data_IF_745353791682
#
_entry.id   IF_745353791682
#
_cell.length_a   1.000
_cell.length_b   1.000
_cell.length_c   1.000
_cell.angle_alpha   90.00
_cell.angle_beta   90.00
_cell.angle_gamma   90.00
#
_symmetry.space_group_name_H-M   'P 1'
#
loop_
_entity.id
_entity.type
_entity.pdbx_description
1 polymer ?
#
# COMPACT_ATOMS: atom_id res chain seq x y z
N UNK A 1 8.76 11.67 2.46
CA UNK A 1 8.17 10.80 1.51
C UNK A 1 6.52 11.66 1.44
N UNK A 2 5.23 11.50 0.59
CA UNK A 2 4.43 11.94 1.17
C UNK A 2 3.58 10.73 0.64
N UNK A 3 3.49 9.45 1.15
CA UNK A 3 2.97 8.26 0.50
C UNK A 3 1.21 8.52 0.84
N UNK A 4 0.70 7.92 -0.33
CA UNK A 4 -0.70 7.84 -0.16
C UNK A 4 -1.57 7.18 -1.39
N UNK A 5 -1.37 5.68 -1.55
CA UNK A 5 -2.22 4.82 -2.42
C UNK A 5 -2.36 3.77 -1.65
N UNK A 6 -4.01 3.45 -1.22
CA UNK A 6 -4.84 2.14 -0.90
C UNK A 6 -5.66 1.25 -1.95
N UNK A 7 -5.61 0.41 -2.16
CA UNK A 7 -6.41 -0.21 -2.94
C UNK A 7 -6.80 -1.22 -1.95
N UNK A 8 -8.02 -1.85 -1.46
CA UNK A 8 -8.85 -3.06 -1.00
C UNK A 8 -9.18 -4.13 -2.11
N UNK A 9 -8.60 -5.25 -1.65
CA UNK A 9 -8.82 -6.32 -2.35
C UNK A 9 -10.22 -6.76 -1.74
N UNK A 10 -11.14 -7.31 -2.99
CA UNK A 10 -12.50 -8.02 -2.52
C UNK A 10 -13.26 -7.71 -3.73
N UNK A 11 -14.44 -7.91 -3.47
CA UNK A 11 -15.51 -8.29 -5.23
C UNK A 11 -15.69 -7.11 -5.37
N UNK A 12 -14.97 -6.34 -6.04
CA UNK A 12 -15.38 -4.99 -6.37
C UNK A 12 -14.06 -4.24 -7.27
N UNK A 13 -13.05 -5.14 -7.71
CA UNK A 13 -11.74 -4.90 -8.38
C UNK A 13 -11.52 -3.96 -9.42
N UNK A 14 -12.24 -3.38 -10.07
CA UNK A 14 -12.57 -2.38 -11.16
C UNK A 14 -13.07 -1.09 -10.90
N UNK A 15 -13.69 -1.08 -9.57
CA UNK A 15 -14.31 0.26 -9.10
C UNK A 15 -13.40 1.10 -8.48
N UNK A 16 -12.13 0.34 -7.59
CA UNK A 16 -11.45 0.54 -6.31
C UNK A 16 -9.70 0.99 -7.40
N UNK A 17 -9.19 0.22 -8.67
CA UNK A 17 -8.36 1.14 -9.06
C UNK A 17 -8.50 2.50 -9.71
N UNK A 18 -9.85 2.41 -10.49
CA UNK A 18 -10.58 4.02 -10.57
C UNK A 18 -10.03 5.01 -9.59
N UNK A 19 -10.59 4.91 -8.54
CA UNK A 19 -10.89 5.31 -7.07
C UNK A 19 -8.87 5.77 -6.81
N UNK A 20 -8.16 4.69 -7.08
CA UNK A 20 -6.83 4.92 -6.97
C UNK A 20 -5.78 5.31 -8.03
N UNK A 21 -6.27 5.72 -9.40
CA UNK A 21 -6.04 6.42 -10.41
C UNK A 21 -6.12 7.55 -10.46
N UNK A 22 -7.80 7.84 -9.93
CA UNK A 22 -8.23 9.51 -9.18
C UNK A 22 -7.42 10.18 -8.92
N UNK A 23 -6.62 9.46 -7.56
CA UNK A 23 -6.10 9.71 -6.87
C UNK A 23 -4.41 9.68 -6.96
N UNK A 24 -4.06 9.67 -7.74
CA UNK A 24 -2.96 9.12 -8.55
C UNK A 24 -2.99 10.58 -9.40
N UNK A 25 -3.86 10.99 -10.21
CA UNK A 25 -4.05 11.65 -11.36
C UNK A 25 -3.61 13.18 -10.71
N UNK A 26 -4.67 13.00 -9.58
CA UNK A 26 -4.94 14.59 -8.48
C UNK A 26 -3.27 15.05 -8.02
N UNK A 27 -2.91 14.19 -7.38
CA UNK A 27 -1.49 14.09 -6.74
C UNK A 27 -0.39 14.39 -7.77
N UNK A 28 -0.44 14.08 -8.48
CA UNK A 28 0.44 14.46 -9.68
C UNK A 28 0.35 16.11 -10.26
N UNK A 29 -1.18 15.94 -11.08
CA UNK A 29 -1.88 17.39 -11.28
C UNK A 29 -1.22 18.18 -9.62
N UNK A 30 -1.23 18.19 -8.81
CA UNK A 30 -0.35 19.15 -7.16
C UNK A 30 0.93 19.29 -7.27
N UNK A 31 2.05 18.28 -8.25
CA UNK A 31 2.99 18.24 -8.13
C UNK A 31 3.80 17.39 -7.21
N UNK A 32 3.11 16.34 -6.45
CA UNK A 32 3.35 15.32 -6.08
C UNK A 32 4.31 14.61 -6.44
N UNK A 33 5.44 14.34 -6.82
CA UNK A 33 5.93 13.55 -7.64
C UNK A 33 6.44 11.79 -7.23
N UNK A 34 6.64 11.89 -5.49
CA UNK A 34 6.97 10.85 -4.95
C UNK A 34 5.79 9.86 -4.10
N UNK A 35 5.08 8.97 -5.64
CA UNK A 35 4.07 8.58 -5.44
C UNK A 35 4.24 6.75 -5.41
N UNK A 36 3.95 6.33 -4.39
CA UNK A 36 4.35 4.69 -4.62
C UNK A 36 2.93 3.91 -4.70
N UNK A 37 2.38 2.56 -5.07
CA UNK A 37 1.25 1.77 -4.71
C UNK A 37 1.76 1.06 -3.68
N UNK A 38 0.13 0.47 -2.93
CA UNK A 38 0.00 -0.60 -1.79
C UNK A 38 -1.06 -1.14 -2.45
N UNK A 39 -0.94 -2.50 -1.78
CA UNK A 39 -1.82 -3.32 -2.39
C UNK A 39 -2.78 -3.54 -0.97
N UNK A 40 -3.65 -3.33 -0.70
CA UNK A 40 -4.16 -3.77 0.81
C UNK A 40 -5.20 -4.53 0.36
N UNK A 41 -5.46 -5.69 1.60
CA UNK A 41 -6.25 -6.64 1.55
C UNK A 41 -5.56 -7.40 0.32
N UNK A 42 -4.68 -7.63 -0.29
CA UNK A 42 -4.43 -8.14 -1.41
C UNK A 42 -3.45 -9.35 -1.16
N UNK A 43 -3.96 -10.76 -2.07
CA UNK A 43 -2.70 -11.71 -2.05
C UNK A 43 -1.94 -12.09 -3.23
N UNK A 44 -1.45 -12.62 -3.15
CA UNK A 44 -0.34 -13.12 -4.50
C UNK A 44 -1.05 -13.24 -6.38
N UNK A 45 -2.40 -13.70 -6.03
CA UNK A 45 -2.96 -13.54 -7.46
C UNK A 45 -3.63 -12.75 -7.42
N UNK A 46 -3.53 -11.23 -7.28
CA UNK A 46 -3.72 -9.94 -7.22
C UNK A 46 -2.32 -9.23 -7.55
N UNK A 47 -1.20 -9.54 -7.22
CA UNK A 47 -0.11 -9.71 -7.26
C UNK A 47 0.66 -8.60 -8.77
N UNK A 48 0.56 -9.26 -10.14
CA UNK A 48 0.03 -8.98 -11.09
C UNK A 48 -0.34 -8.02 -11.71
N UNK A 49 -1.70 -8.10 -11.15
CA UNK A 49 -2.57 -7.03 -11.69
C UNK A 49 -2.02 -5.70 -11.03
N UNK A 50 -1.94 -5.44 -9.90
CA UNK A 50 -1.60 -4.46 -8.92
C UNK A 50 -0.34 -3.67 -9.97
N UNK A 51 1.05 -4.63 -9.89
CA UNK A 51 2.29 -4.59 -10.67
C UNK A 51 1.95 -3.89 -12.00
N UNK A 52 1.37 -4.40 -12.68
CA UNK A 52 0.94 -3.88 -14.24
C UNK A 52 0.00 -2.11 -14.17
N UNK A 53 -0.98 -2.06 -13.18
CA UNK A 53 -1.41 -1.35 -12.86
C UNK A 53 -0.68 -0.08 -12.41
N UNK A 54 0.71 -0.21 -11.80
CA UNK A 54 0.89 0.82 -11.34
C UNK A 54 2.49 0.92 -12.36
N UNK A 55 2.81 -0.33 -12.72
CA UNK A 55 3.75 0.17 -14.24
C UNK A 55 3.40 1.01 -15.24
N UNK A 56 2.16 1.32 -15.57
CA UNK A 56 1.18 1.68 -16.26
C UNK A 56 1.20 3.19 -15.87
N UNK A 57 1.33 3.75 -15.11
CA UNK A 57 1.43 5.24 -14.21
C UNK A 57 3.18 5.62 -14.06
N UNK A 58 3.83 5.05 -14.51
CA UNK A 58 5.50 5.35 -14.05
C UNK A 58 5.68 5.14 -12.51
N UNK A 59 4.77 4.13 -12.04
CA UNK A 59 4.97 3.93 -10.41
C UNK A 59 4.97 2.59 -10.36
N UNK A 60 6.06 2.21 -8.48
CA UNK A 60 5.82 0.74 -8.56
C UNK A 60 4.44 0.20 -7.32
N UNK A 61 4.76 -0.83 -7.40
CA UNK A 61 3.70 -1.28 -6.22
C UNK A 61 4.93 -1.95 -5.19
N UNK A 62 4.91 -1.53 -3.99
CA UNK A 62 5.62 -1.69 -3.17
C UNK A 62 5.60 -2.66 -2.15
N UNK A 63 4.51 -2.79 -1.77
CA UNK A 63 4.09 -3.73 -1.14
C UNK A 63 2.56 -4.44 -1.09
N UNK A 64 2.48 -6.08 -1.12
CA UNK A 64 0.93 -6.44 -0.66
C UNK A 64 0.94 -6.93 0.93
N UNK A 65 -0.23 -6.20 1.09
CA UNK A 65 -1.08 -6.57 2.58
C UNK A 65 -2.03 -7.48 2.67
N UNK A 66 -2.03 -8.30 3.33
CA UNK A 66 -2.97 -9.23 3.21
C UNK A 66 -4.06 -9.49 4.23
N UNK A 67 -4.72 -10.03 4.45
CA UNK A 67 -6.17 -9.56 5.53
C UNK A 67 -6.75 -10.66 6.62
N UNK A 68 -5.03 -11.47 6.67
CA UNK A 68 -5.47 -12.95 7.68
C UNK A 68 -5.25 -12.51 9.26
N UNK A 69 -4.81 -11.54 9.56
CA UNK A 69 -5.50 -11.61 11.05
C UNK A 69 -5.95 -9.72 11.32
N UNK A 70 -6.48 -9.25 10.24
CA UNK A 70 -6.88 -7.98 10.65
C UNK A 70 -8.43 -7.74 11.50
N UNK A 71 -9.26 -8.58 11.52
CA UNK A 71 -10.53 -8.48 11.64
C UNK A 71 -10.54 -8.42 13.35
N UNK A 72 -9.91 -9.55 14.21
CA UNK A 72 -10.08 -9.35 15.31
C UNK A 72 -9.51 -7.94 16.21
N UNK A 73 -8.12 -7.57 16.05
CA UNK A 73 -7.58 -6.36 16.76
C UNK A 73 -8.54 -5.24 16.00
N UNK A 74 -8.85 -5.46 14.60
CA UNK A 74 -10.01 -3.91 14.57
C UNK A 74 -11.12 -4.13 14.96
N UNK A 75 -12.23 -5.27 15.26
CA UNK A 75 -13.16 -5.53 15.58
C UNK A 75 -13.18 -5.02 17.84
N UNK A 76 -11.63 -5.23 18.39
CA UNK A 76 -11.67 -4.86 19.74
C UNK A 76 -10.60 -3.56 19.88
N UNK A 77 -10.77 -3.06 18.53
CA UNK A 77 -10.15 -1.51 18.55
C UNK A 77 -9.03 -2.05 19.22
N UNK A 78 -7.99 -2.64 19.00
CA UNK A 78 -6.70 -2.78 19.03
C UNK A 78 -5.78 -2.87 18.09
N UNK A 79 -4.34 -2.17 18.30
CA UNK A 79 -3.70 -1.82 17.16
C UNK A 79 -3.27 -3.35 16.93
N UNK A 80 -3.36 -3.38 15.44
CA UNK A 80 -2.40 -4.66 14.51
C UNK A 80 -1.02 -5.26 15.35
N UNK A 81 -0.34 -3.92 14.78
CA UNK A 81 0.94 -4.63 15.36
C UNK A 81 1.30 -4.77 17.03
N UNK A 82 0.38 -4.37 17.62
CA UNK A 82 0.51 -4.67 19.04
C UNK A 82 -0.27 -6.47 19.02
N UNK A 83 -0.86 -7.00 18.38
CA UNK A 83 -2.13 -8.11 18.60
C UNK A 83 -1.32 -9.45 17.73
N UNK A 84 -0.94 -8.96 16.83
CA UNK A 84 -0.92 -9.83 15.53
C UNK A 84 0.88 -9.70 15.35
N UNK A 85 1.95 -9.51 16.13
CA UNK A 85 2.92 -9.21 16.15
C UNK A 85 3.11 -11.11 15.25
N UNK A 86 3.65 -11.14 14.11
CA UNK A 86 3.80 -12.63 13.62
C UNK A 86 2.85 -12.67 12.23
N UNK A 87 1.97 -11.73 12.02
CA UNK A 87 0.88 -12.34 11.08
C UNK A 87 1.44 -11.67 9.55
N UNK A 88 1.00 -11.99 8.38
CA UNK A 88 1.60 -11.60 7.12
C UNK A 88 1.59 -9.90 7.07
N UNK A 89 -0.05 -10.16 7.18
CA UNK A 89 -0.21 -8.58 8.00
C UNK A 89 0.87 -7.37 8.00
N UNK A 90 1.17 -7.77 9.48
CA UNK A 90 1.98 -7.38 10.30
C UNK A 90 3.39 -6.88 9.54
N UNK A 91 4.01 -8.52 9.09
CA UNK A 91 5.38 -8.39 8.33
C UNK A 91 5.45 -7.56 6.96
N UNK A 92 4.53 -7.89 6.32
CA UNK A 92 3.79 -6.37 5.43
C UNK A 92 4.03 -5.37 5.70
N UNK A 93 3.45 -4.94 6.56
CA UNK A 93 3.72 -3.44 7.41
C UNK A 93 4.94 -2.98 7.68
N UNK A 94 5.96 -4.12 8.37
CA UNK A 94 7.30 -3.58 8.92
C UNK A 94 8.02 -3.38 7.25
N UNK A 95 7.90 -4.22 6.63
CA UNK A 95 8.84 -3.98 5.10
C UNK A 95 8.08 -2.94 4.32
N UNK A 96 6.95 -2.12 4.74
CA UNK A 96 6.79 -1.04 4.22
C UNK A 96 7.56 0.13 5.24
N UNK A 97 7.22 -0.24 6.33
CA UNK A 97 8.20 0.97 7.16
C UNK A 97 9.41 0.91 6.70
N UNK A 98 10.23 0.01 6.54
CA UNK A 98 11.26 0.06 5.79
C UNK A 98 11.92 0.50 4.80
N UNK A 99 11.16 0.55 3.96
CA UNK A 99 11.27 1.09 2.47
C UNK A 99 10.98 3.10 2.47
N UNK A 100 9.46 2.94 3.38
CA UNK A 100 9.57 4.34 3.66
C UNK A 100 10.83 5.18 4.40
N UNK A 101 11.31 4.68 5.48
CA UNK A 101 12.89 4.87 6.16
C UNK A 101 13.99 4.88 5.33
N UNK A 102 14.32 4.02 4.74
CA UNK A 102 14.89 3.74 3.00
C UNK A 102 15.27 4.85 2.05
N UNK A 103 13.53 5.42 1.36
CA UNK A 103 13.38 6.64 0.59
C UNK A 103 13.15 7.95 1.37
N UNK A 104 13.29 7.95 2.40
CA UNK A 104 13.95 9.14 3.47
C UNK A 104 15.07 9.57 3.86
N UNK A 105 15.51 8.23 3.90
CA UNK A 105 17.02 8.94 4.23
C UNK A 105 17.77 9.53 2.91
N UNK A 106 17.57 8.55 2.16
CA UNK A 106 18.32 8.98 0.65
C UNK A 106 17.70 10.34 0.28
N UNK A 107 16.66 11.05 0.61
CA UNK A 107 16.42 12.53 0.53
C UNK A 107 17.12 13.31 1.89
N UNK A 108 17.90 12.93 2.42
CA UNK A 108 18.25 13.43 3.71
C UNK A 108 20.06 13.70 3.53
N UNK A 109 20.02 12.67 2.53
CA UNK A 109 21.45 13.29 2.45
C UNK A 109 22.23 14.12 1.40
N UNK A 110 22.92 15.18 1.81
CA UNK A 110 23.66 16.32 1.56
C UNK A 110 24.23 16.42 -0.12
#
# INVERSE_FOLDING_TARGET
MRVGISGKGGVGKTTILLAADRTHRLAVELGITDIAFVGNRADDGDRQRLENFAAERGRELVVLIPDDAVLEPDRRALCLLDRATGSLAVTAIERLADVVEACDLQRTAP
#
